data_IF_460708668709
#
_entry.id   IF_460708668709
#
_cell.length_a   1.000
_cell.length_b   1.000
_cell.length_c   1.000
_cell.angle_alpha   90.00
_cell.angle_beta   90.00
_cell.angle_gamma   90.00
#
_symmetry.space_group_name_H-M   'P 1'
#
loop_
_entity.id
_entity.type
_entity.pdbx_description
1 polymer ?
#
# COMPACT_ATOMS: atom_id res chain seq x y z
N UNK A 1 -11.94 28.65 -3.25
CA UNK A 1 -10.61 27.79 -2.42
C UNK A 1 -11.48 26.72 -2.01
N UNK A 2 -12.58 26.78 -1.92
CA UNK A 2 -13.25 25.14 -1.05
C UNK A 2 -13.47 24.15 -1.98
N UNK A 3 -13.61 24.57 -3.43
CA UNK A 3 -13.66 23.73 -4.78
C UNK A 3 -12.97 22.86 -4.99
N UNK A 4 -11.58 22.84 -4.53
CA UNK A 4 -10.10 21.67 -5.45
C UNK A 4 -10.70 21.20 -3.87
N UNK A 5 -10.98 21.60 -2.62
CA UNK A 5 -11.12 20.68 -1.39
C UNK A 5 -12.07 19.47 -1.52
N UNK A 6 -13.33 20.07 -2.39
CA UNK A 6 -14.66 18.98 -2.44
C UNK A 6 -14.69 18.27 -3.63
N UNK A 7 -13.61 18.78 -4.75
CA UNK A 7 -13.18 17.60 -5.85
C UNK A 7 -12.13 16.47 -5.61
N UNK A 8 -11.72 16.76 -4.51
CA UNK A 8 -10.89 15.61 -3.94
C UNK A 8 -11.39 14.84 -3.32
N UNK A 9 -12.74 15.23 -2.29
CA UNK A 9 -13.41 14.38 -1.60
C UNK A 9 -14.03 13.58 -2.49
N UNK A 10 -14.91 13.86 -3.70
CA UNK A 10 -14.72 13.21 -4.52
C UNK A 10 -13.92 12.00 -5.48
N UNK A 11 -13.61 12.47 -5.17
CA UNK A 11 -12.32 11.74 -6.10
C UNK A 11 -11.71 12.23 -7.54
N UNK A 12 -12.08 13.10 -7.85
CA UNK A 12 -11.75 14.21 -8.95
C UNK A 12 -10.61 14.92 -8.92
N UNK A 13 -9.38 14.13 -9.08
CA UNK A 13 -8.16 14.33 -9.08
C UNK A 13 -7.75 15.66 -9.80
N UNK A 14 -8.13 15.55 -11.53
CA UNK A 14 -7.59 16.22 -12.22
C UNK A 14 -8.10 17.73 -12.60
N UNK A 15 -9.43 17.50 -11.75
CA UNK A 15 -10.42 18.60 -11.75
C UNK A 15 -9.85 19.61 -10.27
N UNK A 16 -9.56 18.79 -9.34
CA UNK A 16 -9.02 19.64 -8.02
C UNK A 16 -7.13 20.05 -8.24
N UNK A 17 -6.40 19.85 -8.98
CA UNK A 17 -5.31 20.15 -9.50
C UNK A 17 -5.80 21.06 -10.16
N UNK A 18 -6.32 21.15 -11.29
CA UNK A 18 -6.88 22.00 -12.14
C UNK A 18 -7.26 23.76 -11.10
N UNK A 19 -8.23 23.57 -10.50
CA UNK A 19 -8.41 24.22 -9.60
C UNK A 19 -7.63 25.12 -8.80
N UNK A 20 -6.97 23.31 -7.90
CA UNK A 20 -5.31 24.30 -7.35
C UNK A 20 -4.50 24.79 -7.70
N UNK A 21 -3.74 24.93 -8.26
CA UNK A 21 -3.43 25.49 -10.10
C UNK A 21 -3.48 26.67 -9.89
N UNK A 22 -5.06 27.26 -10.31
CA UNK A 22 -5.16 28.36 -10.43
C UNK A 22 -5.50 29.29 -8.79
N UNK A 23 -5.93 28.84 -7.90
CA UNK A 23 -5.66 29.12 -6.52
C UNK A 23 -4.68 29.78 -6.55
N UNK A 24 -3.42 28.54 -6.48
CA UNK A 24 -1.52 29.17 -6.25
C UNK A 24 -1.04 30.49 -7.30
N UNK A 25 -1.84 30.71 -8.42
CA UNK A 25 -1.41 31.54 -9.44
C UNK A 25 -2.12 33.02 -8.98
N UNK A 26 -3.37 32.27 -8.29
CA UNK A 26 -3.80 33.87 -7.77
C UNK A 26 -3.64 34.66 -6.57
N UNK A 27 -3.07 33.77 -5.67
CA UNK A 27 -2.80 33.67 -4.17
C UNK A 27 -1.19 32.94 -3.74
N UNK A 28 -0.38 33.44 -4.49
CA UNK A 28 0.83 33.05 -4.25
C UNK A 28 1.27 32.44 -2.87
N UNK A 29 0.55 33.69 -1.98
CA UNK A 29 1.06 33.64 -0.45
C UNK A 29 0.38 32.39 0.16
N UNK A 30 -0.26 31.60 -0.79
CA UNK A 30 -1.32 30.41 -0.04
C UNK A 30 -1.54 29.43 0.10
N UNK A 31 -0.29 29.11 1.34
CA UNK A 31 0.16 27.61 1.67
C UNK A 31 -0.94 26.76 1.71
N UNK A 32 -2.01 26.90 1.96
CA UNK A 32 -2.92 25.42 1.76
C UNK A 32 -3.58 25.19 0.17
N UNK A 33 -3.30 26.17 -0.52
CA UNK A 33 -3.73 25.96 -1.87
C UNK A 33 -2.40 24.84 -2.72
N UNK A 34 -0.73 25.57 -2.20
CA UNK A 34 0.09 24.37 -2.86
C UNK A 34 -0.09 22.67 -2.10
N UNK A 35 -0.36 23.00 -0.90
CA UNK A 35 -0.81 21.42 0.08
C UNK A 35 -1.92 20.90 -1.11
N UNK A 36 -2.89 21.24 -1.14
CA UNK A 36 -4.02 20.66 -1.91
C UNK A 36 -3.52 20.11 -3.56
N UNK A 37 -3.01 21.33 -3.88
CA UNK A 37 -2.09 21.32 -5.02
C UNK A 37 -1.30 19.65 -5.40
N UNK A 38 -0.33 19.92 -4.30
CA UNK A 38 0.45 18.67 -4.17
C UNK A 38 -0.35 17.32 -3.95
N UNK A 39 -1.15 17.38 -2.84
CA UNK A 39 -2.32 16.25 -2.82
C UNK A 39 -2.76 15.38 -4.16
N UNK A 40 -3.65 15.88 -4.72
CA UNK A 40 -4.17 16.10 -5.77
C UNK A 40 -3.07 15.25 -6.80
N UNK A 41 -1.72 16.21 -7.25
CA UNK A 41 -0.41 15.38 -7.47
C UNK A 41 -0.12 14.12 -7.71
N UNK A 42 -0.12 13.93 -6.43
CA UNK A 42 0.27 12.31 -5.50
C UNK A 42 -0.53 11.72 -5.98
N UNK A 43 -1.92 11.69 -5.91
CA UNK A 43 -3.07 11.11 -5.93
C UNK A 43 -3.37 11.21 -7.50
N UNK A 44 -2.70 11.31 -8.59
CA UNK A 44 -2.41 11.73 -10.31
C UNK A 44 -1.42 10.42 -10.46
N UNK A 45 -0.12 9.93 -9.13
CA UNK A 45 1.06 9.61 -9.64
C UNK A 45 2.23 10.60 -10.26
N UNK A 46 1.75 11.86 -10.38
CA UNK A 46 3.31 12.52 -10.59
C UNK A 46 4.09 13.33 -9.41
N UNK A 47 4.13 12.14 -8.98
CA UNK A 47 5.14 12.70 -7.34
C UNK A 47 6.33 13.86 -7.11
N UNK A 48 7.15 13.55 -8.62
CA UNK A 48 8.30 14.59 -8.80
C UNK A 48 7.22 16.53 -8.97
N UNK A 49 6.51 16.60 -9.52
CA UNK A 49 5.52 18.06 -9.86
C UNK A 49 5.12 17.86 -8.29
N UNK A 50 4.24 16.98 -6.97
CA UNK A 50 4.47 17.05 -6.09
C UNK A 50 5.56 17.91 -5.24
N UNK A 51 6.52 17.09 -5.33
CA UNK A 51 7.46 17.53 -4.14
C UNK A 51 7.64 18.97 -4.78
N UNK A 52 8.12 19.01 -6.20
CA UNK A 52 8.37 20.60 -6.36
C UNK A 52 7.33 21.74 -6.42
N UNK A 53 5.72 21.56 -6.29
CA UNK A 53 5.45 21.89 -5.97
C UNK A 53 4.93 22.60 -4.18
N UNK A 54 5.49 21.31 -3.70
CA UNK A 54 5.70 21.73 -2.28
C UNK A 54 7.23 22.63 -1.69
N UNK A 55 7.82 22.49 -2.78
CA UNK A 55 9.18 23.17 -2.10
C UNK A 55 9.02 24.40 -2.95
N UNK A 56 8.35 24.78 -3.41
CA UNK A 56 7.91 26.03 -4.14
C UNK A 56 6.80 26.96 -3.15
N UNK A 57 5.98 26.19 -2.14
CA UNK A 57 5.28 26.72 -1.36
C UNK A 57 6.18 27.34 -0.25
N UNK A 58 7.34 26.49 0.36
CA UNK A 58 8.04 26.83 1.02
C UNK A 58 8.69 28.22 0.99
N UNK A 59 9.28 28.61 -0.18
CA UNK A 59 9.56 29.58 -0.54
C UNK A 59 8.82 30.81 -1.00
N UNK A 60 7.28 30.68 -1.57
CA UNK A 60 6.77 31.72 -1.93
C UNK A 60 5.67 31.82 -0.69
N UNK A 61 4.91 30.75 -0.30
CA UNK A 61 3.88 30.59 0.83
C UNK A 61 4.21 31.73 1.83
N UNK A 62 2.68 32.53 2.49
CA UNK A 62 3.49 33.13 3.74
C UNK A 62 2.87 31.85 4.90
N UNK A 63 3.87 32.30 6.02
CA UNK A 63 3.94 31.02 7.26
C UNK A 63 3.54 29.44 6.87
N UNK A 64 4.56 28.75 5.68
CA UNK A 64 4.31 27.35 5.41
C UNK A 64 4.20 26.81 6.36
N UNK A 65 5.13 26.50 7.85
CA UNK A 65 5.13 26.38 8.86
C UNK A 65 3.81 26.24 9.74
N UNK A 66 3.10 26.75 9.34
CA UNK A 66 1.51 26.80 9.85
C UNK A 66 0.93 25.61 9.44
N UNK A 67 1.47 24.67 8.55
CA UNK A 67 0.31 24.00 7.33
C UNK A 67 1.36 22.54 7.98
N UNK A 68 1.05 21.61 9.01
CA UNK A 68 1.75 21.03 8.76
C UNK A 68 1.70 19.53 8.00
N UNK A 69 0.60 19.95 7.12
CA UNK A 69 0.50 18.48 5.88
C UNK A 69 1.56 18.99 4.50
N UNK A 70 2.03 20.18 4.74
CA UNK A 70 3.33 20.20 4.08
C UNK A 70 4.35 20.28 4.09
N UNK A 71 4.12 19.67 5.27
CA UNK A 71 6.34 19.27 5.63
C UNK A 71 6.10 17.93 5.76
N UNK A 72 5.22 17.47 6.44
CA UNK A 72 4.54 15.61 6.14
C UNK A 72 4.73 14.99 5.18
N UNK A 73 3.65 15.88 3.94
CA UNK A 73 3.40 15.15 3.00
C UNK A 73 4.91 15.29 1.97
N UNK A 74 5.54 16.43 2.34
CA UNK A 74 7.19 16.41 1.31
C UNK A 74 7.94 15.40 1.87
N UNK A 75 7.46 15.16 3.46
CA UNK A 75 8.90 13.82 3.32
C UNK A 75 8.35 13.10 3.36
N UNK A 76 7.06 12.31 3.18
CA UNK A 76 6.45 11.19 2.62
C UNK A 76 7.02 11.10 1.05
N UNK A 77 6.61 11.91 0.12
CA UNK A 77 7.17 11.54 -0.90
C UNK A 77 8.51 11.69 -1.24
N UNK A 78 9.66 12.02 -0.68
CA UNK A 78 10.72 11.86 -0.99
C UNK A 78 11.13 10.57 -0.46
N UNK A 79 10.55 10.53 0.53
CA UNK A 79 10.50 8.73 1.13
C UNK A 79 9.90 7.93 0.01
N UNK A 80 9.12 8.26 -0.35
CA UNK A 80 7.93 7.31 -1.95
C UNK A 80 9.49 7.42 -2.97
N UNK A 81 9.79 8.38 -3.32
CA UNK A 81 10.79 8.61 -4.72
C UNK A 81 12.35 7.74 -4.32
N UNK A 82 12.85 7.98 -2.86
CA UNK A 82 13.79 7.43 -3.20
C UNK A 82 13.69 6.20 -2.36
N UNK A 83 12.50 5.56 -2.34
CA UNK A 83 11.83 4.07 -1.88
C UNK A 83 11.98 3.40 -3.81
N UNK A 84 11.62 4.58 -4.34
CA UNK A 84 11.20 3.95 -6.52
C UNK A 84 12.51 4.56 -7.12
N UNK A 85 13.08 4.75 -6.36
CA UNK A 85 14.48 5.34 -7.66
C UNK A 85 16.38 5.79 -6.27
N UNK A 86 16.74 4.25 -6.04
CA UNK A 86 18.01 4.58 -5.10
C UNK A 86 19.14 5.34 -5.75
N UNK A 87 19.05 5.30 -6.81
CA UNK A 87 19.74 5.71 -7.92
C UNK A 87 19.84 7.73 -8.22
N UNK A 88 19.01 8.23 -7.60
CA UNK A 88 18.97 9.85 -8.29
C UNK A 88 19.27 10.66 -7.07
N UNK A 89 19.61 10.01 -5.93
CA UNK A 89 19.89 11.00 -4.64
C UNK A 89 21.13 11.88 -4.56
N UNK A 90 22.31 11.53 -5.77
CA UNK A 90 23.65 11.71 -5.60
C UNK A 90 24.22 13.01 -6.68
N UNK A 91 23.56 13.67 -6.92
CA UNK A 91 23.70 15.28 -7.82
C UNK A 91 24.24 16.27 -7.00
N UNK A 92 24.40 16.14 -5.64
CA UNK A 92 25.25 17.30 -4.73
C UNK A 92 25.65 16.94 -3.41
N UNK A 93 26.32 16.18 -2.98
CA UNK A 93 27.20 16.56 -1.61
C UNK A 93 28.32 15.33 -1.79
N UNK A 94 29.62 15.65 -1.29
CA UNK A 94 30.49 14.62 -1.77
C UNK A 94 30.51 13.35 -1.37
N UNK A 95 30.65 12.60 -2.54
CA UNK A 95 30.89 11.29 -2.58
C UNK A 95 31.63 10.42 -1.59
N UNK A 96 31.02 10.55 -0.67
CA UNK A 96 31.17 9.27 0.45
C UNK A 96 31.24 7.78 -0.56
N UNK A 97 32.35 7.34 -1.05
CA UNK A 97 32.80 6.46 -1.86
C UNK A 97 32.55 4.99 -0.80
N UNK A 98 31.06 4.13 -0.95
CA UNK A 98 31.19 3.12 -0.19
C UNK A 98 32.07 2.16 -0.59
N UNK A 99 32.99 1.57 0.18
CA UNK A 99 34.08 0.83 0.39
C UNK A 99 33.30 -0.22 -0.73
N UNK A 100 34.41 -0.68 -1.24
CA UNK A 100 34.08 -1.44 -2.45
C UNK A 100 33.38 -2.82 -2.00
N UNK A 101 33.70 -3.19 -1.27
CA UNK A 101 33.33 -4.33 -0.63
C UNK A 101 32.03 -4.26 0.20
N UNK A 102 31.50 -3.08 0.79
CA UNK A 102 30.21 -2.85 1.15
C UNK A 102 29.27 -2.84 0.37
N UNK A 103 30.28 -2.22 -1.28
CA UNK A 103 29.26 -2.26 -2.14
C UNK A 103 28.37 -3.10 -2.84
N UNK A 104 29.28 -4.36 -2.99
CA UNK A 104 29.00 -5.80 -3.63
C UNK A 104 28.16 -6.12 -2.34
N UNK A 105 28.27 -6.44 -1.05
CA UNK A 105 27.56 -6.64 -0.33
C UNK A 105 25.96 -5.99 -0.46
N UNK A 106 25.68 -4.60 -0.25
CA UNK A 106 24.36 -4.44 -0.35
C UNK A 106 24.36 -4.84 -1.57
N UNK A 107 24.96 -4.86 -3.00
CA UNK A 107 24.34 -5.37 -4.25
C UNK A 107 23.61 -6.93 -4.29
N UNK A 108 24.35 -8.01 -3.40
CA UNK A 108 23.62 -9.03 -3.62
C UNK A 108 22.36 -9.37 -2.09
N UNK A 109 22.47 -7.79 -1.08
CA UNK A 109 21.67 -7.55 -0.08
C UNK A 109 19.99 -7.17 -0.54
N UNK A 110 19.72 -6.58 -1.25
CA UNK A 110 18.88 -5.16 -2.13
C UNK A 110 17.97 -6.38 -3.04
N UNK A 111 18.33 -7.25 -3.81
CA UNK A 111 17.47 -7.80 -4.72
C UNK A 111 16.74 -9.27 -3.53
N UNK A 112 17.33 -9.89 -2.71
CA UNK A 112 16.93 -10.60 -1.67
C UNK A 112 15.76 -10.19 -0.77
N UNK A 113 16.03 -8.42 -0.70
CA UNK A 113 14.98 -7.84 0.35
C UNK A 113 13.78 -7.39 -0.55
N UNK A 114 13.98 -7.41 -1.53
CA UNK A 114 13.10 -6.99 -2.51
C UNK A 114 12.06 -8.47 -3.02
N UNK A 115 12.78 -9.35 -3.06
CA UNK A 115 12.03 -10.48 -3.45
C UNK A 115 11.07 -10.41 -2.44
N UNK A 116 11.93 -11.16 -1.58
CA UNK A 116 11.28 -11.17 0.11
C UNK A 116 9.85 -10.70 0.09
N UNK A 117 9.81 -8.78 0.19
CA UNK A 117 8.92 -8.21 0.10
C UNK A 117 7.57 -8.23 -0.92
N UNK A 118 8.34 -8.69 -1.82
CA UNK A 118 7.15 -8.94 -2.96
C UNK A 118 6.40 -10.32 -2.64
N UNK A 119 6.97 -11.32 -2.17
CA UNK A 119 6.63 -12.16 -1.61
C UNK A 119 5.58 -12.47 -0.05
N UNK A 120 5.82 -11.39 0.59
CA UNK A 120 4.71 -10.87 1.42
C UNK A 120 3.73 -10.28 1.05
N UNK A 121 3.72 -9.22 0.36
CA UNK A 121 2.76 -8.97 -0.55
C UNK A 121 1.61 -9.93 -1.52
N UNK A 122 2.37 -10.77 -1.81
CA UNK A 122 1.82 -11.61 -2.72
C UNK A 122 0.77 -12.66 -1.47
N UNK A 123 1.50 -12.84 -0.53
CA UNK A 123 0.59 -13.81 0.80
C UNK A 123 -0.84 -12.81 1.30
N UNK A 124 -0.11 -11.68 1.55
CA UNK A 124 -0.92 -10.55 1.89
C UNK A 124 -2.24 -10.55 1.16
N UNK A 125 -2.29 -10.32 -0.18
CA UNK A 125 -3.56 -10.73 -0.81
C UNK A 125 -4.22 -11.57 -1.38
N UNK A 126 -3.49 -12.89 -1.05
CA UNK A 126 -4.35 -14.50 -0.85
C UNK A 126 -4.86 -14.44 0.64
N UNK A 127 -4.44 -13.60 1.70
CA UNK A 127 -5.25 -13.61 3.28
C UNK A 127 -6.48 -13.30 3.18
N UNK A 128 -6.15 -11.75 2.04
CA UNK A 128 -7.38 -11.26 2.01
C UNK A 128 -8.48 -11.72 1.15
N UNK A 129 -8.08 -12.50 0.02
CA UNK A 129 -8.62 -13.58 -0.49
C UNK A 129 -9.51 -14.18 0.17
N UNK A 130 -9.10 -15.34 0.61
CA UNK A 130 -9.51 -16.06 1.93
C UNK A 130 -10.30 -15.45 3.33
N UNK A 131 -9.71 -14.56 3.78
CA UNK A 131 -11.01 -13.89 4.54
C UNK A 131 -12.26 -13.46 3.92
N UNK A 132 -12.24 -12.79 2.61
CA UNK A 132 -13.23 -12.63 1.87
C UNK A 132 -13.96 -13.80 1.64
N UNK A 133 -13.85 -15.37 1.17
CA UNK A 133 -14.27 -16.45 1.46
C UNK A 133 -15.01 -16.86 2.80
N UNK A 134 -13.94 -16.98 3.94
CA UNK A 134 -14.11 -17.62 4.50
C UNK A 134 -15.56 -16.81 5.61
N UNK A 135 -15.99 -15.35 5.56
CA UNK A 135 -16.98 -14.72 5.46
C UNK A 135 -18.33 -15.04 5.16
N UNK A 136 -17.95 -15.41 2.97
CA UNK A 136 -19.13 -15.66 2.40
C UNK A 136 -19.53 -16.93 2.86
N UNK A 137 -18.50 -17.87 3.26
CA UNK A 137 -19.04 -19.45 3.67
C UNK A 137 -19.87 -19.45 4.98
N UNK A 138 -19.70 -18.40 6.23
CA UNK A 138 -20.31 -18.21 7.60
C UNK A 138 -21.47 -18.40 7.24
N UNK A 139 -21.78 -16.70 6.40
CA UNK A 139 -23.00 -16.16 6.00
C UNK A 139 -23.97 -17.34 5.10
N UNK A 140 -23.37 -17.78 4.23
CA UNK A 140 -24.02 -18.93 3.61
C UNK A 140 -24.43 -20.09 4.66
N UNK A 141 -23.60 -19.96 5.22
CA UNK A 141 -23.50 -21.65 6.55
C UNK A 141 -24.82 -21.16 7.19
N UNK A 142 -25.33 -19.84 7.74
CA UNK A 142 -25.92 -19.08 8.72
C UNK A 142 -27.49 -19.46 8.30
N UNK A 143 -28.09 -18.43 6.50
CA UNK A 143 -28.55 -18.72 5.98
C UNK A 143 -29.28 -20.48 5.69
N UNK A 144 -28.44 -21.19 5.15
CA UNK A 144 -28.66 -22.52 5.05
C UNK A 144 -29.27 -23.23 6.35
N UNK A 145 -28.87 -22.82 7.36
CA UNK A 145 -29.41 -23.53 8.83
C UNK A 145 -30.82 -22.69 9.08
N UNK A 146 -31.07 -22.06 8.58
CA UNK A 146 -32.42 -20.97 8.95
C UNK A 146 -33.50 -21.89 8.16
N UNK A 147 -33.07 -22.15 6.86
CA UNK A 147 -34.17 -22.69 5.77
C UNK A 147 -35.23 -23.90 6.91
N UNK A 148 -36.59 -23.97 6.02
CA UNK A 148 -37.55 -25.02 6.97
C UNK A 148 -37.17 -26.26 6.50
N UNK A 149 -37.51 -27.04 6.82
CA UNK A 149 -37.23 -28.56 6.74
C UNK A 149 -37.89 -29.25 5.34
N UNK A 150 -37.44 -29.79 5.03
CA UNK A 150 -37.66 -30.33 3.39
C UNK A 150 -37.40 -29.23 2.59
N UNK A 151 -36.77 -28.85 2.64
CA UNK A 151 -36.02 -27.64 1.73
C UNK A 151 -35.45 -27.99 0.43
N UNK A 152 -35.35 -28.18 -0.67
CA UNK A 152 -34.49 -28.40 -1.72
C UNK A 152 -33.20 -27.98 -1.72
N UNK A 153 -32.12 -28.47 -1.22
CA UNK A 153 -31.02 -27.20 -1.89
C UNK A 153 -29.88 -27.79 -2.91
N UNK A 154 -29.44 -26.91 -3.47
CA UNK A 154 -28.15 -26.76 -4.72
C UNK A 154 -26.60 -26.45 -4.31
N UNK A 155 -25.90 -27.47 -4.63
CA UNK A 155 -24.83 -27.39 -4.55
C UNK A 155 -24.14 -26.73 -5.96
N UNK A 156 -23.24 -25.88 -5.83
CA UNK A 156 -22.36 -25.14 -7.67
C UNK A 156 -21.30 -26.09 -7.87
N UNK A 157 -21.41 -26.85 -8.98
CA UNK A 157 -20.30 -27.50 -9.45
C UNK A 157 -20.14 -26.73 -11.11
N UNK A 158 -18.84 -25.89 -11.22
CA UNK A 158 -18.70 -25.04 -12.19
C UNK A 158 -19.85 -24.61 -12.82
N UNK A 159 -20.49 -24.42 -13.75
CA UNK A 159 -21.73 -23.86 -13.87
C UNK A 159 -22.90 -24.65 -13.82
N UNK A 160 -22.66 -25.71 -13.15
CA UNK A 160 -23.93 -26.45 -13.05
C UNK A 160 -24.32 -26.49 -11.06
N UNK A 161 -25.45 -26.54 -11.16
CA UNK A 161 -25.73 -26.95 -9.45
C UNK A 161 -26.52 -28.51 -9.34
N UNK A 162 -26.00 -28.84 -8.48
CA UNK A 162 -26.85 -30.62 -8.15
C UNK A 162 -27.17 -30.06 -7.20
N UNK A 163 -28.65 -30.76 -6.99
CA UNK A 163 -29.66 -30.96 -5.96
C UNK A 163 -28.93 -31.76 -4.87
N UNK A 164 -28.66 -31.16 -3.69
CA UNK A 164 -28.32 -32.12 -2.59
C UNK A 164 -29.28 -31.40 -1.03
N UNK A 165 -29.43 -32.49 -0.69
CA UNK A 165 -30.04 -32.11 0.76
C UNK A 165 -29.16 -31.03 1.73
N UNK A 166 -30.38 -30.53 2.93
CA UNK A 166 -29.72 -29.39 3.67
C UNK A 166 -28.26 -29.87 4.53
N UNK A 167 -28.37 -31.29 4.98
CA UNK A 167 -27.66 -32.04 5.47
C UNK A 167 -26.18 -32.15 4.89
N UNK A 168 -25.90 -32.89 3.18
CA UNK A 168 -25.12 -32.90 2.79
C UNK A 168 -24.46 -31.55 2.24
N UNK A 169 -25.22 -30.71 1.85
CA UNK A 169 -24.70 -29.23 1.71
C UNK A 169 -24.30 -28.34 2.93
N UNK A 170 -24.65 -28.46 4.11
CA UNK A 170 -24.02 -28.38 5.27
C UNK A 170 -22.84 -28.92 5.59
N UNK A 171 -22.36 -30.09 5.16
CA UNK A 171 -21.43 -31.07 5.31
C UNK A 171 -20.17 -30.52 4.37
N UNK A 172 -20.27 -29.78 3.35
CA UNK A 172 -19.62 -29.92 2.41
C UNK A 172 -19.22 -28.14 2.67
N UNK A 173 -19.77 -27.69 3.51
CA UNK A 173 -19.25 -25.68 3.28
C UNK A 173 -18.21 -25.61 4.71
N UNK A 174 -18.81 -26.92 5.51
CA UNK A 174 -17.92 -27.45 6.60
C UNK A 174 -16.28 -28.07 6.22
N UNK A 175 -16.23 -28.52 5.35
CA UNK A 175 -15.00 -29.45 4.92
C UNK A 175 -14.64 -28.55 3.91
N UNK A 176 -14.36 -27.40 2.99
CA UNK A 176 -14.46 -26.29 2.41
C UNK A 176 -13.84 -24.98 3.36
N UNK A 177 -14.74 -24.77 4.49
CA UNK A 177 -14.07 -23.82 5.89
C UNK A 177 -13.23 -24.39 6.80
N UNK A 178 -13.02 -26.11 6.89
CA UNK A 178 -11.45 -26.28 7.01
C UNK A 178 -10.42 -26.05 5.88
N UNK A 179 -10.95 -26.62 5.13
CA UNK A 179 -9.40 -26.97 4.04
C UNK A 179 -8.61 -24.95 3.77
N UNK A 180 -10.18 -23.90 4.18
CA UNK A 180 -9.71 -22.77 3.97
C UNK A 180 -9.03 -21.72 5.38
N UNK A 181 -9.56 -22.68 6.22
CA UNK A 181 -8.00 -22.39 7.54
C UNK A 181 -6.85 -22.89 7.69
N UNK A 182 -7.13 -24.24 7.22
CA UNK A 182 -5.32 -24.62 6.78
C UNK A 182 -4.82 -23.59 6.10
N UNK A 183 -5.37 -23.58 5.10
CA UNK A 183 -4.57 -22.64 4.29
C UNK A 183 -3.90 -21.42 4.35
N UNK A 184 -4.81 -20.82 5.47
CA UNK A 184 -5.15 -19.37 6.25
C UNK A 184 -3.99 -19.71 7.21
N UNK A 185 -4.09 -20.58 7.78
CA UNK A 185 -2.83 -21.16 8.73
C UNK A 185 -1.09 -21.15 7.97
N UNK A 186 -0.96 -22.37 7.60
CA UNK A 186 0.18 -22.47 6.67
C UNK A 186 0.65 -20.71 6.02
N UNK A 187 -0.20 -19.87 5.22
CA UNK A 187 -0.08 -18.68 4.93
C UNK A 187 0.52 -17.88 5.87
N UNK A 188 -0.36 -17.73 6.72
CA UNK A 188 0.15 -16.98 8.36
C UNK A 188 1.73 -16.97 8.81
N UNK A 189 1.74 -18.19 8.99
CA UNK A 189 2.94 -18.94 9.52
C UNK A 189 4.45 -18.71 8.21
N UNK A 190 4.29 -18.87 6.67
CA UNK A 190 5.16 -18.76 6.17
C UNK A 190 4.93 -17.02 5.92
N UNK A 191 4.10 -16.11 6.53
CA UNK A 191 4.36 -14.60 6.56
C UNK A 191 5.11 -14.29 7.33
N UNK A 192 5.16 -15.31 8.47
CA UNK A 192 5.61 -14.61 9.56
C UNK A 192 7.44 -15.13 9.76
N UNK A 193 7.50 -16.30 9.29
CA UNK A 193 8.79 -16.47 8.46
C UNK A 193 9.24 -15.64 8.06
N UNK A 194 9.11 -14.96 6.48
CA UNK A 194 9.46 -14.13 5.62
C UNK A 194 9.16 -12.60 6.46
N UNK A 195 8.22 -12.40 7.22
CA UNK A 195 8.42 -10.94 7.94
C UNK A 195 9.55 -11.10 9.00
N UNK A 196 10.25 -11.90 9.39
CA UNK A 196 11.04 -12.33 10.14
C UNK A 196 13.00 -11.89 9.81
N UNK A 197 12.89 -13.25 8.55
CA UNK A 197 14.19 -12.81 7.20
C UNK A 197 13.74 -11.31 7.09
N UNK A 198 12.63 -10.88 6.33
CA UNK A 198 12.68 -9.10 6.38
C UNK A 198 13.55 -8.22 7.13
N UNK A 199 13.26 -8.70 8.53
CA UNK A 199 13.70 -7.79 9.44
C UNK A 199 15.05 -7.59 9.59
N UNK A 200 15.93 -9.28 9.29
CA UNK A 200 16.97 -9.46 9.86
C UNK A 200 17.64 -8.62 8.37
N UNK A 201 16.96 -8.88 6.62
CA UNK A 201 17.71 -8.07 6.00
C UNK A 201 17.95 -6.41 6.19
N UNK A 202 16.77 -6.21 6.59
CA UNK A 202 16.74 -4.71 6.90
C UNK A 202 17.81 -4.18 7.71
N UNK A 203 17.98 -4.93 8.89
CA UNK A 203 19.14 -4.33 10.00
C UNK A 203 20.07 -5.00 9.29
N UNK A 204 20.92 -6.02 8.80
CA UNK A 204 22.13 -6.12 7.98
C UNK A 204 22.32 -4.72 7.17
N UNK A 205 21.42 -4.45 6.38
CA UNK A 205 21.74 -3.76 5.36
C UNK A 205 21.96 -1.88 6.28
N UNK A 206 21.09 -1.74 7.14
CA UNK A 206 21.33 -0.44 8.08
C UNK A 206 22.35 -0.36 8.56
N UNK A 207 23.06 -1.94 9.03
CA UNK A 207 24.60 -1.73 9.46
C UNK A 207 25.72 -1.33 8.71
N UNK A 208 25.48 -2.33 7.43
CA UNK A 208 26.33 -2.13 6.72
C UNK A 208 26.51 -0.16 6.15
N UNK A 209 24.98 0.00 6.04
CA UNK A 209 24.98 2.10 5.85
C UNK A 209 25.60 2.36 6.96
N UNK A 210 25.84 1.73 8.28
CA UNK A 210 26.11 2.75 9.33
C UNK A 210 28.07 2.68 9.65
N UNK A 211 28.65 1.32 9.16
CA UNK A 211 29.57 1.08 8.63
C UNK A 211 30.45 1.99 7.53
N UNK A 212 29.33 2.34 6.57
CA UNK A 212 30.26 3.69 5.97
C UNK A 212 30.23 5.00 5.98
N UNK A 213 29.98 5.22 7.67
CA UNK A 213 29.15 6.56 8.29
C UNK A 213 30.45 7.05 9.51
N UNK A 214 31.42 5.89 9.64
CA UNK A 214 32.39 6.44 10.69
C UNK A 214 33.59 6.47 9.54
#
# INVERSE_FOLDING_TARGET
>A
MARSAAYGALGQWELAGADAKECVQRNPKFAKGYHRLANAQQQLGHRAEAIATLKAAQSSATDPEKVPGIKKLLRQLNQEEAAANPAAGSAQGGGRQVPTHIAKELQELQPKFMNVKREVEQIDAKLAAYARQKKRLALVEKEVAELPEGTNTYRSIGKMFLQTSTEENAATMKSDQKKTDEQVASLEARKNYLNRQKLSLEENITELLAQCST
#
